data_IF_134399045549
#
_entry.id   IF_134399045549
#
_cell.length_a   1.000
_cell.length_b   1.000
_cell.length_c   1.000
_cell.angle_alpha   90.00
_cell.angle_beta   90.00
_cell.angle_gamma   90.00
#
_symmetry.space_group_name_H-M   'P 1'
#
loop_
_entity.id
_entity.type
_entity.pdbx_description
1 polymer ?
#
# COMPACT_ATOMS: atom_id res chain seq x y z
N UNK A 1 4.75 1.76 -1.55
CA UNK A 1 3.49 1.10 -1.82
C UNK A 1 1.77 1.89 -1.79
N UNK A 2 1.02 2.97 -1.31
CA UNK A 2 0.22 3.34 -1.37
C UNK A 2 -0.20 3.97 -2.95
N UNK A 3 0.85 4.27 -3.96
CA UNK A 3 1.02 5.05 -5.33
C UNK A 3 0.45 3.64 -5.81
N UNK A 4 1.08 2.31 -5.63
CA UNK A 4 1.13 0.41 -6.51
C UNK A 4 -0.08 0.39 -6.24
N UNK A 5 -0.37 0.50 -4.65
CA UNK A 5 -2.10 0.35 -4.34
C UNK A 5 -3.38 0.61 -5.10
N UNK A 6 -2.84 1.64 -5.05
CA UNK A 6 -4.13 2.88 -6.09
C UNK A 6 -3.99 2.60 -7.44
N UNK A 7 -3.12 2.52 -8.19
CA UNK A 7 -3.00 1.79 -9.63
C UNK A 7 -3.46 0.26 -10.05
N UNK A 8 -3.34 -0.51 -8.99
CA UNK A 8 -3.81 -1.88 -8.83
C UNK A 8 -5.52 -1.84 -8.39
N UNK A 9 -5.83 -0.94 -7.91
CA UNK A 9 -7.02 -0.70 -7.55
C UNK A 9 -8.35 0.27 -8.52
N UNK A 10 -7.85 0.94 -9.11
CA UNK A 10 -7.90 1.35 -10.43
C UNK A 10 -8.29 0.56 -11.56
N UNK A 11 -7.37 -0.69 -11.78
CA UNK A 11 -7.01 -1.38 -12.99
C UNK A 11 -8.19 -2.47 -12.03
N UNK A 12 -8.79 -2.92 -11.26
CA UNK A 12 -9.03 -3.82 -10.85
C UNK A 12 -10.80 -3.22 -10.61
N UNK A 13 -10.82 -2.22 -10.54
CA UNK A 13 -12.50 -1.89 -11.00
C UNK A 13 -12.56 -1.62 -12.55
N UNK A 14 -11.54 -1.12 -13.36
CA UNK A 14 -11.68 -1.02 -14.78
C UNK A 14 -12.33 -2.21 -15.34
N UNK A 15 -11.14 -3.42 -15.30
CA UNK A 15 -11.60 -4.79 -15.96
C UNK A 15 -12.39 -5.63 -14.61
N UNK A 16 -13.16 -5.39 -13.85
CA UNK A 16 -13.88 -6.12 -12.88
C UNK A 16 -13.45 -7.11 -12.10
N UNK A 17 -11.99 -7.35 -12.25
CA UNK A 17 -11.17 -8.19 -11.91
C UNK A 17 -11.11 -8.42 -10.18
N UNK A 18 -12.15 -9.10 -9.44
CA UNK A 18 -12.11 -9.29 -8.04
C UNK A 18 -10.59 -9.39 -6.86
N UNK A 19 -9.97 -9.98 -7.66
CA UNK A 19 -8.77 -10.19 -7.25
C UNK A 19 -7.25 -9.20 -7.00
N UNK A 20 -7.46 -8.33 -7.93
CA UNK A 20 -6.76 -7.10 -8.13
C UNK A 20 -7.33 -5.92 -7.34
N UNK A 21 -8.58 -5.79 -7.50
CA UNK A 21 -9.54 -4.60 -6.37
C UNK A 21 -9.13 -5.36 -4.59
N UNK A 22 -8.98 -6.65 -4.38
CA UNK A 22 -8.86 -7.12 -3.06
C UNK A 22 -6.85 -7.12 -2.80
N UNK A 23 -6.40 -7.02 -3.74
CA UNK A 23 -5.12 -6.97 -3.77
C UNK A 23 -4.57 -5.17 -3.50
N UNK A 24 -5.46 -4.42 -4.41
CA UNK A 24 -5.25 -3.09 -4.53
C UNK A 24 -5.65 -2.74 -2.81
N UNK A 25 -6.81 -2.82 -2.29
CA UNK A 25 -7.24 -2.45 -1.12
C UNK A 25 -6.42 -3.15 0.18
N UNK A 26 -5.51 -4.21 0.09
CA UNK A 26 -4.68 -4.29 1.09
C UNK A 26 -3.81 -3.93 1.31
N UNK A 27 -2.87 -3.49 0.15
CA UNK A 27 -1.85 -2.41 -0.20
C UNK A 27 -1.86 -1.18 0.24
N UNK A 28 -2.97 -0.41 0.16
CA UNK A 28 -3.10 1.06 0.46
C UNK A 28 -3.14 0.64 1.94
N UNK A 29 -4.39 -0.49 2.41
CA UNK A 29 -4.38 -0.19 3.83
C UNK A 29 -3.02 -0.71 4.50
N UNK A 30 -1.84 -1.27 4.50
CA UNK A 30 -0.58 -1.87 4.84
C UNK A 30 0.11 -1.13 4.57
N UNK A 31 0.03 -0.25 3.12
CA UNK A 31 1.02 1.23 3.36
C UNK A 31 0.72 2.50 3.78
N UNK A 32 -1.06 2.70 4.39
CA UNK A 32 -1.19 3.35 5.36
C UNK A 32 -0.75 3.15 7.06
N UNK A 33 -0.82 1.86 7.46
CA UNK A 33 -0.25 1.47 8.54
C UNK A 33 1.14 1.41 8.31
N UNK A 34 2.08 0.99 7.59
CA UNK A 34 3.22 1.55 8.30
C UNK A 34 3.70 2.48 7.69
N UNK A 35 3.14 3.46 7.35
CA UNK A 35 3.50 5.34 6.88
C UNK A 35 3.33 6.14 8.36
N UNK A 36 1.82 5.81 8.14
CA UNK A 36 1.37 6.64 9.56
C UNK A 36 1.56 5.63 11.27
N UNK A 37 1.81 4.58 11.13
CA UNK A 37 2.74 3.90 12.14
C UNK A 37 3.76 3.56 12.50
N UNK A 38 4.81 4.69 12.60
CA UNK A 38 6.38 4.47 12.77
C UNK A 38 6.73 3.43 13.52
N UNK A 39 6.57 2.20 12.48
CA UNK A 39 7.49 1.07 12.81
C UNK A 39 8.64 1.01 12.27
N UNK A 40 9.64 1.57 12.69
CA UNK A 40 10.42 2.11 12.20
C UNK A 40 11.65 2.61 13.25
N UNK A 41 12.15 1.52 13.80
CA UNK A 41 13.21 1.67 15.00
C UNK A 41 14.16 2.63 14.35
N UNK A 42 14.92 3.72 15.10
CA UNK A 42 16.43 4.26 15.27
C UNK A 42 17.12 3.66 13.69
N UNK A 43 17.07 4.61 12.77
CA UNK A 43 18.02 4.51 12.00
C UNK A 43 19.14 5.76 12.51
N UNK A 44 19.69 5.28 13.30
CA UNK A 44 20.54 6.53 13.84
C UNK A 44 21.59 6.23 12.67
N UNK A 45 21.81 7.20 11.96
CA UNK A 45 22.71 7.31 11.34
C UNK A 45 23.90 8.22 12.44
N UNK A 46 25.34 7.86 12.86
CA UNK A 46 26.18 7.56 12.83
C UNK A 46 26.64 8.68 12.11
N UNK A 47 27.31 9.68 12.36
CA UNK A 47 27.80 10.69 11.04
C UNK A 47 29.12 10.03 10.79
#
# INVERSE_FOLDING_TARGET
MIVLGLILLLLGIFLTQNLLVTIGIVLIIVGLVLNLVPIGGTRRRVF
#
